data_IF_136888286421
#
_entry.id   IF_136888286421
#
_cell.length_a   1.000
_cell.length_b   1.000
_cell.length_c   1.000
_cell.angle_alpha   90.00
_cell.angle_beta   90.00
_cell.angle_gamma   90.00
#
_symmetry.space_group_name_H-M   'P 1'
#
loop_
_entity.id
_entity.type
_entity.pdbx_description
1 polymer ?
#
# COMPACT_ATOMS: atom_id res chain seq x y z
N UNK A 1 -1.93 -38.58 -25.60
CA UNK A 1 -3.02 -37.66 -25.42
C UNK A 1 -2.66 -36.77 -26.38
N UNK A 2 -1.43 -36.21 -26.01
CA UNK A 2 -0.82 -35.14 -26.32
C UNK A 2 -0.42 -34.90 -28.01
N UNK A 3 0.19 -36.03 -28.66
CA UNK A 3 0.00 -36.19 -29.81
C UNK A 3 -0.82 -35.85 -30.63
N UNK A 4 -1.81 -36.17 -30.30
CA UNK A 4 -3.56 -35.88 -30.72
C UNK A 4 -4.10 -34.91 -30.53
N UNK A 5 -3.68 -33.90 -29.89
CA UNK A 5 -4.36 -32.36 -29.31
C UNK A 5 -2.94 -31.88 -30.03
N UNK A 6 -2.02 -32.01 -30.64
CA UNK A 6 -1.11 -31.79 -31.16
C UNK A 6 -1.11 -31.93 -32.76
N UNK A 7 -1.89 -32.72 -32.99
CA UNK A 7 -3.06 -32.81 -34.50
C UNK A 7 -3.90 -32.00 -34.75
N UNK A 8 -4.93 -32.09 -33.84
CA UNK A 8 -5.91 -31.61 -33.61
C UNK A 8 -5.64 -29.79 -33.80
N UNK A 9 -4.88 -29.55 -33.54
CA UNK A 9 -4.28 -27.80 -33.46
C UNK A 9 -3.78 -27.62 -34.89
N UNK A 10 -3.67 -28.63 -35.54
CA UNK A 10 -2.89 -28.14 -37.10
C UNK A 10 -4.32 -27.72 -38.22
N UNK A 11 -5.53 -28.17 -37.59
CA UNK A 11 -6.74 -27.55 -38.55
C UNK A 11 -7.52 -26.64 -38.32
N UNK A 12 -8.05 -25.45 -38.50
CA UNK A 12 -9.03 -24.24 -38.27
C UNK A 12 -10.25 -24.58 -37.78
N UNK A 13 -10.94 -26.14 -38.18
CA UNK A 13 -12.26 -26.74 -37.97
C UNK A 13 -11.90 -27.01 -36.63
N UNK A 14 -11.31 -28.18 -36.13
CA UNK A 14 -10.54 -28.80 -35.53
C UNK A 14 -10.19 -28.02 -34.50
N UNK A 15 -9.23 -27.42 -34.63
CA UNK A 15 -8.79 -25.81 -33.36
C UNK A 15 -10.50 -25.11 -32.99
N UNK A 16 -11.29 -25.01 -33.53
CA UNK A 16 -12.44 -24.61 -32.65
C UNK A 16 -12.67 -25.35 -31.96
N UNK A 17 -12.87 -26.97 -32.31
CA UNK A 17 -13.75 -28.04 -31.21
C UNK A 17 -12.83 -27.96 -29.95
N UNK A 18 -11.70 -27.48 -30.12
CA UNK A 18 -10.47 -27.90 -29.12
C UNK A 18 -10.82 -26.74 -28.01
N UNK A 19 -10.92 -25.36 -28.78
CA UNK A 19 -11.02 -24.31 -27.93
C UNK A 19 -12.29 -24.16 -27.46
N UNK A 20 -13.75 -24.81 -27.72
CA UNK A 20 -15.02 -25.28 -26.87
C UNK A 20 -14.75 -26.25 -26.07
N UNK A 21 -14.10 -27.47 -26.17
CA UNK A 21 -13.58 -28.67 -25.03
C UNK A 21 -12.70 -27.69 -24.04
N UNK A 22 -11.81 -27.02 -24.38
CA UNK A 22 -11.19 -26.32 -23.41
C UNK A 22 -11.49 -25.34 -22.69
N UNK A 23 -12.14 -24.92 -22.38
CA UNK A 23 -13.10 -23.58 -22.23
C UNK A 23 -13.99 -24.26 -20.70
N UNK A 24 -14.33 -25.10 -20.18
CA UNK A 24 -14.91 -25.73 -19.35
C UNK A 24 -13.28 -26.37 -18.22
N UNK A 25 -11.93 -26.43 -18.59
CA UNK A 25 -10.85 -26.81 -18.20
C UNK A 25 -10.43 -25.26 -17.38
N UNK A 26 -10.88 -23.96 -17.71
CA UNK A 26 -10.51 -23.05 -17.04
C UNK A 26 -10.84 -23.13 -15.25
N UNK A 27 -12.19 -23.33 -14.80
CA UNK A 27 -12.36 -23.42 -13.25
C UNK A 27 -11.19 -24.12 -12.09
N UNK A 28 -10.56 -25.53 -13.25
CA UNK A 28 -9.52 -26.19 -12.59
C UNK A 28 -8.32 -25.88 -12.67
N UNK A 29 -7.85 -25.20 -13.89
CA UNK A 29 -6.73 -23.88 -13.87
C UNK A 29 -6.87 -23.07 -12.85
N UNK A 30 -7.18 -22.55 -12.89
CA UNK A 30 -7.78 -21.11 -11.73
C UNK A 30 -7.98 -21.58 -10.24
N UNK A 31 -8.28 -23.27 -9.97
CA UNK A 31 -8.57 -23.35 -8.62
C UNK A 31 -7.16 -23.02 -7.61
N UNK A 32 -6.23 -22.45 -8.01
CA UNK A 32 -5.05 -21.96 -7.05
C UNK A 32 -4.91 -20.39 -7.22
N UNK A 33 -5.44 -19.71 -7.92
CA UNK A 33 -5.59 -18.57 -7.89
C UNK A 33 -6.81 -18.31 -7.07
N UNK A 34 -6.41 -17.19 -5.90
CA UNK A 34 -6.95 -16.36 -4.67
C UNK A 34 -7.65 -15.48 -4.82
N UNK A 35 -7.10 -14.73 -5.92
CA UNK A 35 -7.39 -13.25 -6.13
C UNK A 35 -7.57 -12.86 -7.88
N UNK A 36 -7.54 -11.89 -7.92
CA UNK A 36 -7.28 -10.92 -9.11
C UNK A 36 -8.12 -12.03 -10.34
N UNK A 37 -7.03 -13.13 -10.63
CA UNK A 37 -7.06 -13.65 -11.65
C UNK A 37 -9.12 -14.48 -12.09
N UNK A 38 -9.17 -14.91 -11.13
CA UNK A 38 -10.51 -16.09 -10.31
C UNK A 38 -11.85 -14.86 -10.64
N UNK A 39 -11.62 -13.46 -9.59
CA UNK A 39 -12.29 -12.13 -9.54
C UNK A 39 -12.78 -12.09 -11.55
N UNK A 40 -12.01 -12.10 -12.45
CA UNK A 40 -12.47 -11.27 -13.00
C UNK A 40 -12.87 -12.75 -14.22
N UNK A 41 -12.68 -14.13 -13.88
CA UNK A 41 -13.27 -14.79 -14.63
C UNK A 41 -14.47 -15.19 -14.15
N UNK A 42 -15.05 -15.08 -12.98
CA UNK A 42 -16.25 -14.58 -12.58
C UNK A 42 -17.21 -13.83 -13.12
N UNK A 43 -16.66 -12.70 -12.55
CA UNK A 43 -17.41 -11.51 -13.58
C UNK A 43 -17.62 -11.53 -15.10
N UNK A 44 -16.45 -12.11 -16.05
CA UNK A 44 -16.74 -12.68 -17.19
C UNK A 44 -17.99 -13.61 -17.06
N UNK A 45 -18.05 -14.36 -16.74
CA UNK A 45 -19.12 -15.72 -16.42
C UNK A 45 -20.53 -14.97 -16.36
N UNK A 46 -20.43 -13.87 -15.33
CA UNK A 46 -21.84 -13.20 -14.90
C UNK A 46 -22.22 -12.12 -15.94
N UNK A 47 -21.00 -11.06 -16.49
CA UNK A 47 -21.87 -10.87 -17.86
C UNK A 47 -22.18 -11.24 -19.10
N UNK A 48 -21.90 -12.59 -19.25
CA UNK A 48 -22.28 -13.65 -20.27
C UNK A 48 -23.27 -14.58 -19.91
N UNK A 49 -24.03 -14.54 -18.92
CA UNK A 49 -25.30 -15.30 -18.06
C UNK A 49 -24.93 -16.83 -18.05
N UNK A 50 -23.36 -17.13 -17.73
CA UNK A 50 -22.85 -18.34 -17.49
C UNK A 50 -22.82 -19.34 -18.57
N UNK A 51 -22.52 -18.60 -19.88
CA UNK A 51 -22.87 -19.29 -21.00
C UNK A 51 -21.78 -20.04 -21.52
N UNK A 52 -21.64 -21.21 -22.46
CA UNK A 52 -20.82 -22.08 -22.74
C UNK A 52 -19.36 -21.27 -23.61
N UNK A 53 -18.98 -20.09 -23.37
CA UNK A 53 -17.96 -19.24 -23.82
C UNK A 53 -16.98 -19.82 -24.19
N UNK A 54 -16.12 -20.02 -25.64
CA UNK A 54 -14.84 -20.73 -25.55
C UNK A 54 -13.47 -20.63 -24.76
N UNK A 55 -12.38 -21.42 -24.39
CA UNK A 55 -11.10 -21.08 -23.79
C UNK A 55 -10.80 -19.61 -24.42
N UNK A 56 -10.47 -19.43 -25.53
CA UNK A 56 -9.93 -18.00 -26.05
C UNK A 56 -11.10 -16.79 -25.49
N UNK A 57 -12.41 -17.00 -25.89
CA UNK A 57 -13.18 -15.95 -25.78
C UNK A 57 -13.67 -15.34 -24.18
N UNK A 58 -13.39 -16.39 -23.42
CA UNK A 58 -13.02 -16.08 -21.92
C UNK A 58 -11.95 -15.44 -21.38
N UNK A 59 -10.91 -15.77 -22.04
CA UNK A 59 -9.75 -15.38 -21.75
C UNK A 59 -9.16 -13.90 -22.74
N UNK A 60 -10.04 -13.75 -23.79
CA UNK A 60 -9.97 -12.45 -24.40
C UNK A 60 -11.18 -11.25 -23.44
N UNK A 61 -11.88 -12.21 -22.82
CA UNK A 61 -13.27 -10.74 -22.06
C UNK A 61 -12.44 -10.72 -20.78
N UNK A 62 -11.96 -11.60 -20.21
CA UNK A 62 -11.17 -11.59 -18.66
C UNK A 62 -10.11 -10.32 -19.00
N UNK A 63 -9.41 -10.52 -19.99
CA UNK A 63 -7.73 -9.40 -20.35
C UNK A 63 -8.77 -7.53 -20.48
N UNK A 64 -10.06 -7.79 -21.56
CA UNK A 64 -10.49 -7.04 -21.66
C UNK A 64 -11.47 -6.34 -19.76
N UNK A 65 -11.78 -6.97 -19.24
CA UNK A 65 -12.16 -6.41 -18.13
C UNK A 65 -10.88 -5.80 -17.41
N UNK A 66 -9.13 -6.50 -17.70
CA UNK A 66 -7.94 -6.39 -16.79
C UNK A 66 -7.86 -4.99 -17.68
N UNK A 67 -8.04 -4.39 -18.62
CA UNK A 67 -7.61 -3.23 -19.09
C UNK A 67 -8.58 -2.10 -19.01
N UNK A 68 -9.90 -2.22 -18.82
CA UNK A 68 -10.30 -1.30 -18.52
C UNK A 68 -10.05 -0.92 -16.96
N UNK A 69 -10.17 -1.72 -16.11
CA UNK A 69 -9.83 -1.67 -14.48
C UNK A 69 -8.28 -1.00 -14.70
N UNK A 70 -7.26 -1.66 -15.67
CA UNK A 70 -6.28 -0.85 -15.73
C UNK A 70 -5.13 -1.70 -15.05
N UNK A 71 -5.20 -2.70 -14.77
CA UNK A 71 -4.84 -4.12 -14.09
C UNK A 71 -3.57 -4.65 -15.25
N UNK A 72 -4.44 -5.04 -16.24
CA UNK A 72 -3.14 -5.74 -17.36
C UNK A 72 -2.09 -4.69 -17.65
N UNK A 73 -1.76 -3.65 -17.35
CA UNK A 73 -0.46 -2.93 -17.76
C UNK A 73 0.66 -3.30 -16.29
N UNK A 74 0.02 -3.89 -15.44
CA UNK A 74 0.81 -4.04 -13.99
C UNK A 74 0.70 -5.85 -14.00
N UNK A 75 0.31 -6.15 -14.33
CA UNK A 75 0.97 -7.82 -14.65
C UNK A 75 2.47 -7.95 -14.33
N UNK A 76 2.63 -9.22 -13.99
CA UNK A 76 4.40 -9.05 -14.11
C UNK A 76 5.30 -7.84 -14.01
N UNK A 77 4.48 -7.13 -13.71
CA UNK A 77 5.58 -5.59 -12.97
C UNK A 77 6.40 -6.03 -12.10
N UNK A 78 7.61 -6.12 -11.39
CA UNK A 78 8.07 -5.61 -10.45
C UNK A 78 7.61 -5.02 -9.64
N UNK A 79 6.59 -4.65 -8.98
CA UNK A 79 6.27 -3.93 -8.03
C UNK A 79 6.92 -3.63 -6.80
N UNK A 80 7.62 -3.31 -6.70
CA UNK A 80 8.25 -2.66 -5.23
C UNK A 80 7.09 -1.87 -3.95
N UNK A 81 7.02 -2.76 -2.77
CA UNK A 81 6.39 -2.02 -1.66
C UNK A 81 7.11 -0.92 -1.64
N UNK A 82 5.46 0.26 -1.34
CA UNK A 82 6.24 1.45 -1.05
C UNK A 82 7.32 1.75 -0.39
N UNK A 83 8.39 3.14 -0.38
CA UNK A 83 9.12 3.30 0.87
C UNK A 83 8.06 4.97 1.38
N UNK A 84 7.61 5.14 2.79
CA UNK A 84 7.26 6.65 3.24
C UNK A 84 8.41 7.72 2.35
N UNK A 85 9.70 7.35 2.66
CA UNK A 85 10.62 8.30 2.29
C UNK A 85 10.02 9.70 3.02
N UNK A 86 10.03 10.95 2.42
CA UNK A 86 9.49 12.39 3.25
C UNK A 86 7.66 12.34 3.22
N UNK A 87 7.39 11.33 2.83
CA UNK A 87 5.91 11.82 3.21
C UNK A 87 5.05 11.10 4.61
N UNK A 88 4.31 11.76 5.04
CA UNK A 88 4.14 12.03 6.24
C UNK A 88 3.03 10.50 6.44
N UNK A 89 2.83 9.81 7.11
CA UNK A 89 2.68 8.99 7.94
C UNK A 89 1.13 8.19 7.07
N UNK A 90 0.01 8.94 6.93
CA UNK A 90 -0.89 9.09 6.77
C UNK A 90 -0.78 8.47 5.13
N UNK A 91 -0.43 9.78 4.38
CA UNK A 91 -0.09 9.39 2.66
C UNK A 91 0.79 7.98 2.37
N UNK A 92 1.71 7.57 3.47
CA UNK A 92 2.22 6.42 3.40
C UNK A 92 1.08 5.45 3.78
N UNK A 93 0.37 5.30 4.78
CA UNK A 93 -0.16 4.26 4.43
C UNK A 93 -1.51 4.44 3.54
N UNK A 94 -1.91 5.43 3.06
CA UNK A 94 -2.71 5.34 1.95
C UNK A 94 -2.05 4.96 0.60
N UNK A 95 -1.01 5.52 0.38
CA UNK A 95 -0.11 4.72 -0.59
C UNK A 95 0.34 3.10 -0.61
N UNK A 96 0.55 2.92 0.55
CA UNK A 96 0.40 1.27 1.02
C UNK A 96 -0.33 0.25 0.43
N UNK A 97 -1.75 1.13 0.83
CA UNK A 97 -3.24 0.89 0.64
C UNK A 97 -3.45 0.47 -0.66
N UNK A 98 -2.89 1.33 -1.82
CA UNK A 98 -3.11 1.11 -2.64
C UNK A 98 -2.45 0.74 -3.60
N UNK A 99 -1.27 -0.01 -3.28
CA UNK A 99 -0.39 -0.59 -3.49
C UNK A 99 -0.75 -2.48 -3.33
N UNK A 100 -1.22 -2.50 -2.37
CA UNK A 100 -1.75 -3.75 -2.06
C UNK A 100 -3.35 -3.90 -3.16
N UNK A 101 -4.14 -2.81 -3.35
CA UNK A 101 -5.21 -3.31 -4.00
C UNK A 101 -4.81 -3.35 -5.72
N UNK A 102 -3.42 -2.71 -5.95
CA UNK A 102 -2.48 -3.03 -7.61
C UNK A 102 -2.51 -3.98 -7.63
N UNK A 103 -1.72 -5.15 -6.53
CA UNK A 103 -1.01 -6.11 -6.73
C UNK A 103 -1.67 -7.39 -6.57
N UNK A 104 -2.56 -7.73 -6.19
CA UNK A 104 -3.77 -8.35 -5.88
C UNK A 104 -5.25 -8.43 -5.89
N UNK A 105 -5.52 -7.32 -5.37
CA UNK A 105 -6.83 -6.18 -5.13
C UNK A 105 -7.73 -7.14 -3.37
N UNK A 106 -6.41 -7.77 -3.28
CA UNK A 106 -7.02 -8.18 -1.69
C UNK A 106 -6.32 -7.06 -0.70
N UNK A 107 -7.53 -6.13 0.06
CA UNK A 107 -7.28 -5.42 1.08
C UNK A 107 -6.48 -6.11 2.56
N UNK A 108 -6.04 -4.88 3.23
CA UNK A 108 -5.58 -5.83 4.49
C UNK A 108 -6.37 -6.02 5.76
N UNK A 109 -7.74 -5.60 5.56
CA UNK A 109 -8.86 -5.44 6.39
C UNK A 109 -9.90 -6.47 5.49
N UNK A 110 -9.01 -7.42 4.69
CA UNK A 110 -10.26 -8.21 4.19
C UNK A 110 -10.58 -9.62 5.28
N UNK A 111 -11.81 -10.28 4.98
CA UNK A 111 -11.64 -11.64 5.07
C UNK A 111 -10.48 -12.14 4.99
N UNK A 112 -10.26 -12.50 3.54
CA UNK A 112 -9.28 -12.98 2.85
C UNK A 112 -7.72 -12.89 3.64
N UNK A 113 -7.35 -11.94 3.88
CA UNK A 113 -6.54 -11.68 4.74
C UNK A 113 -6.06 -12.11 6.04
N UNK A 114 -7.22 -11.89 6.91
CA UNK A 114 -7.71 -12.51 8.24
C UNK A 114 -7.40 -13.38 8.34
N UNK A 115 -8.08 -14.55 7.48
CA UNK A 115 -7.97 -16.26 7.39
C UNK A 115 -6.71 -16.83 6.77
N UNK A 116 -5.36 -15.56 6.02
CA UNK A 116 -4.30 -15.72 5.49
C UNK A 116 -3.16 -15.35 6.68
N UNK A 117 -2.78 -16.24 7.15
CA UNK A 117 -1.83 -15.44 8.33
C UNK A 117 -0.67 -15.39 7.54
N UNK A 118 -0.11 -16.32 6.81
CA UNK A 118 1.19 -15.95 5.89
C UNK A 118 0.90 -14.84 5.73
N UNK A 119 -0.22 -14.53 4.26
CA UNK A 119 -0.30 -13.12 3.54
C UNK A 119 -0.15 -12.04 4.81
N UNK A 120 -0.93 -12.10 5.27
CA UNK A 120 -1.47 -10.86 6.57
C UNK A 120 0.15 -10.20 7.11
N UNK A 121 0.97 -11.75 7.52
CA UNK A 121 2.36 -11.28 8.25
C UNK A 121 3.50 -10.40 7.05
N UNK A 122 3.76 -11.30 6.25
CA UNK A 122 4.32 -10.52 5.04
C UNK A 122 3.89 -9.02 4.66
N UNK A 123 2.62 -8.96 4.31
CA UNK A 123 2.24 -7.51 3.93
C UNK A 123 2.68 -6.31 5.12
N UNK A 124 2.42 -6.83 6.60
CA UNK A 124 2.89 -6.24 7.97
C UNK A 124 4.81 -5.93 7.57
N UNK A 125 5.22 -6.87 7.29
CA UNK A 125 6.55 -7.03 7.43
C UNK A 125 6.72 -5.72 6.16
N UNK A 126 6.56 -6.10 5.25
CA UNK A 126 6.34 -5.09 4.10
C UNK A 126 6.58 -3.69 3.98
N UNK A 127 5.06 -3.37 4.69
CA UNK A 127 4.45 -2.19 5.38
C UNK A 127 6.14 -1.41 6.63
N UNK A 128 6.47 -1.83 7.62
CA UNK A 128 7.51 -1.79 8.56
C UNK A 128 8.87 -1.52 7.93
N UNK A 129 8.78 -2.36 6.51
CA UNK A 129 10.27 -2.27 5.72
C UNK A 129 10.23 -0.73 5.08
N UNK A 130 8.81 -0.68 4.42
CA UNK A 130 8.86 0.84 4.24
C UNK A 130 8.71 2.20 4.93
N UNK A 131 8.53 2.00 6.30
CA UNK A 131 8.47 3.23 6.94
C UNK A 131 9.82 4.05 7.38
N UNK A 132 9.99 5.39 7.33
CA UNK A 132 11.08 5.44 7.94
C UNK A 132 11.58 5.42 9.15
N UNK A 133 13.31 5.60 8.84
CA UNK A 133 14.29 4.47 10.12
C UNK A 133 13.82 4.62 11.64
N UNK A 134 13.57 6.28 11.55
CA UNK A 134 12.84 6.84 12.80
C UNK A 134 11.81 6.41 13.78
N UNK A 135 10.67 6.05 12.35
CA UNK A 135 9.57 5.35 13.04
C UNK A 135 10.02 3.68 13.55
N UNK A 136 10.43 3.32 11.97
CA UNK A 136 10.86 1.70 12.76
C UNK A 136 11.68 1.10 14.35
N UNK A 137 12.83 2.58 14.07
CA UNK A 137 13.23 2.47 15.62
C UNK A 137 12.81 2.58 16.99
N UNK A 138 11.68 3.68 17.00
CA UNK A 138 10.91 4.10 17.69
C UNK A 138 9.41 3.94 18.26
N UNK A 139 9.18 2.78 17.40
CA UNK A 139 7.80 2.75 17.77
C UNK A 139 7.91 1.06 17.89
N UNK A 140 7.15 0.73 19.02
CA UNK A 140 6.97 -0.78 19.70
C UNK A 140 5.93 -0.72 18.80
N UNK A 141 6.84 -2.37 17.62
CA UNK A 141 5.93 -2.91 17.16
C UNK A 141 4.73 -3.77 17.22
N UNK A 142 3.35 -3.42 17.08
CA UNK A 142 2.21 -4.25 17.49
C UNK A 142 2.90 -5.54 16.92
N UNK A 143 1.32 -6.44 18.06
CA UNK A 143 1.09 -7.68 17.44
C UNK A 143 0.74 -8.14 16.32
N UNK A 144 0.98 -8.91 15.07
CA UNK A 144 1.04 -9.79 14.72
C UNK A 144 -1.01 -10.44 14.34
N UNK A 145 -1.21 -10.18 15.98
CA UNK A 145 -2.90 -10.59 15.41
C UNK A 145 -3.83 -9.05 16.20
N UNK A 146 -2.98 -8.18 15.94
CA UNK A 146 -4.13 -6.76 15.81
C UNK A 146 -4.70 -6.59 14.72
N UNK A 147 -6.00 -6.39 14.68
CA UNK A 147 -6.33 -5.56 13.47
C UNK A 147 -5.66 -4.43 12.84
N UNK A 148 -6.08 -4.17 11.47
CA UNK A 148 -5.32 -3.74 10.28
C UNK A 148 -4.88 -1.73 10.61
N UNK A 149 -6.42 -1.64 11.43
CA UNK A 149 -6.61 -0.14 11.71
C UNK A 149 -5.50 -0.35 13.03
N UNK A 150 -5.86 -0.98 14.24
CA UNK A 150 -4.93 -0.60 15.31
C UNK A 150 -3.19 -0.94 14.92
N UNK A 151 -3.50 -1.87 14.44
CA UNK A 151 -1.68 -2.22 14.19
C UNK A 151 -0.94 -0.65 13.21
N UNK A 152 -1.98 -0.06 12.43
CA UNK A 152 -1.41 1.06 11.83
C UNK A 152 -1.59 2.58 12.61
N UNK A 153 -2.51 2.62 13.25
CA UNK A 153 -2.64 3.83 14.24
C UNK A 153 -2.07 3.69 15.27
N UNK A 154 -1.08 2.71 15.45
CA UNK A 154 0.44 2.48 17.03
C UNK A 154 1.50 3.44 16.28
N UNK A 155 1.97 3.49 14.63
CA UNK A 155 2.13 4.09 13.82
C UNK A 155 1.78 5.59 13.83
N UNK A 156 1.00 6.14 13.72
CA UNK A 156 0.04 7.27 13.53
C UNK A 156 0.80 8.06 14.72
N UNK A 157 0.33 7.31 16.18
CA UNK A 157 0.89 8.07 17.32
C UNK A 157 2.47 7.88 17.72
N UNK A 158 3.18 7.29 17.34
CA UNK A 158 4.45 7.32 16.94
C UNK A 158 4.86 8.30 16.38
N UNK A 159 4.55 8.51 15.00
CA UNK A 159 4.64 9.82 14.25
C UNK A 159 4.34 10.92 15.05
N UNK A 160 2.73 11.26 15.56
CA UNK A 160 2.34 12.62 16.09
C UNK A 160 3.47 12.89 17.17
N UNK A 161 3.88 11.89 18.00
CA UNK A 161 5.13 11.83 18.86
C UNK A 161 6.67 12.38 18.44
N UNK A 162 6.67 11.77 17.56
CA UNK A 162 8.08 12.19 16.99
C UNK A 162 8.06 13.43 15.76
N UNK A 163 7.14 14.19 15.66
CA UNK A 163 6.87 15.06 14.49
C UNK A 163 5.82 15.60 14.87
N UNK A 164 5.34 16.18 15.92
CA UNK A 164 4.37 17.00 16.83
C UNK A 164 3.86 18.29 15.82
N UNK A 165 4.60 18.58 15.29
CA UNK A 165 3.44 19.96 14.06
C UNK A 165 4.06 19.56 12.60
N UNK A 166 4.11 18.45 12.47
CA UNK A 166 3.56 17.92 10.94
C UNK A 166 2.01 17.27 11.24
N UNK A 167 1.73 17.85 9.76
CA UNK A 167 0.45 17.09 9.17
C UNK A 167 0.74 15.47 9.09
N UNK A 168 -0.40 14.36 9.40
CA UNK A 168 -0.59 13.73 8.75
C UNK A 168 -0.83 13.01 7.51
N UNK A 169 -0.58 13.87 6.70
CA UNK A 169 -1.00 13.65 4.96
C UNK A 169 -0.46 14.88 4.50
N UNK A 170 0.54 14.59 3.07
CA UNK A 170 1.48 15.49 2.53
C UNK A 170 2.55 15.10 2.72
N UNK A 171 3.46 16.19 1.88
CA UNK A 171 5.09 16.01 2.15
C UNK A 171 5.56 16.12 3.34
N UNK A 172 6.29 15.82 4.36
CA UNK A 172 7.04 16.31 5.56
C UNK A 172 7.65 17.89 5.16
N UNK A 173 7.53 18.80 5.73
CA UNK A 173 8.29 19.36 5.75
C UNK A 173 9.19 19.44 6.28
N UNK A 174 10.81 19.71 5.99
CA UNK A 174 11.60 19.87 6.63
C UNK A 174 12.01 21.27 7.36
N UNK A 175 11.82 20.91 9.09
CA UNK A 175 11.93 21.61 9.78
C UNK A 175 13.46 22.21 9.84
N UNK A 176 13.46 23.26 9.20
CA UNK A 176 14.95 23.52 9.59
C UNK A 176 14.72 23.76 11.14
N UNK A 177 16.29 23.44 11.95
CA UNK A 177 16.38 23.47 13.38
C UNK A 177 16.44 24.86 13.46
N UNK A 178 15.43 26.46 13.89
CA UNK A 178 15.75 27.15 14.01
C UNK A 178 16.69 26.79 15.88
N UNK A 179 17.68 26.85 15.90
CA UNK A 179 18.54 26.72 16.94
C UNK A 179 18.00 28.45 17.85
N UNK A 180 17.01 27.81 18.91
CA UNK A 180 16.52 28.54 19.86
C UNK A 180 18.18 29.16 20.50
N UNK A 181 18.79 30.20 20.21
CA UNK A 181 19.59 31.24 20.44
C UNK A 181 18.82 31.94 21.50
N UNK A 182 18.82 31.34 22.51
CA UNK A 182 17.99 32.28 23.83
C UNK A 182 19.41 32.92 23.96
N UNK A 183 19.48 33.64 23.67
CA UNK A 183 20.41 35.33 24.11
C UNK A 183 19.42 36.05 24.94
N UNK A 184 19.82 35.97 26.08
CA UNK A 184 19.40 36.56 26.84
C UNK A 184 20.87 36.69 28.37
N UNK A 185 21.83 37.31 27.74
CA UNK A 185 22.41 38.09 28.90
C UNK A 185 23.25 38.87 27.95
N UNK A 186 22.61 39.93 27.85
CA UNK A 186 23.99 41.69 27.77
C UNK A 186 22.53 42.76 28.17
N UNK A 187 22.19 42.78 29.10
CA UNK A 187 21.66 44.10 29.83
C UNK A 187 22.99 44.94 30.27
N UNK A 188 23.91 45.07 29.26
CA UNK A 188 25.01 46.06 29.46
C UNK A 188 24.54 47.85 29.30
N UNK A 189 23.41 48.41 30.12
CA UNK A 189 23.74 49.45 30.03
C UNK A 189 24.81 50.30 30.78
N UNK A 190 25.42 51.01 29.90
CA UNK A 190 27.06 51.31 30.28
C UNK A 190 26.47 53.16 30.77
N UNK A 191 26.74 53.05 32.03
CA UNK A 191 27.16 54.58 32.41
C UNK A 191 26.04 55.74 33.03
N UNK A 192 26.22 56.12 34.51
CA UNK A 192 25.91 57.18 34.79
C UNK A 192 25.55 58.29 34.43
N UNK A 193 24.70 59.31 35.14
CA UNK A 193 24.75 60.07 36.00
C UNK A 193 23.14 59.64 37.02
N UNK A 194 22.96 59.92 38.37
CA UNK A 194 23.77 60.23 39.38
C UNK A 194 23.15 59.30 40.70
N UNK A 195 24.01 59.22 41.82
CA UNK A 195 23.73 59.34 43.68
C UNK A 195 24.12 60.40 43.97
N UNK A 196 23.27 61.31 44.79
CA UNK A 196 23.05 61.57 46.01
C UNK A 196 21.72 61.50 46.35
N UNK A 197 21.38 61.41 48.24
CA UNK A 197 20.73 60.99 48.61
C UNK A 197 21.21 61.17 50.68
N UNK A 198 21.02 62.90 50.55
CA UNK A 198 20.46 63.05 52.08
C UNK A 198 20.44 64.85 52.26
N UNK A 199 19.88 65.49 52.86
CA UNK A 199 19.23 65.76 54.31
C UNK A 199 20.57 66.59 54.99
N UNK A 200 20.80 67.52 55.18
CA UNK A 200 20.63 68.17 56.51
C UNK A 200 20.19 69.74 56.72
N UNK A 201 19.08 69.86 57.65
CA UNK A 201 19.21 70.92 58.59
C UNK A 201 19.64 72.76 58.19
N UNK A 202 18.08 73.36 58.47
CA UNK A 202 18.34 74.64 59.03
C UNK A 202 17.99 75.70 57.68
#
# INVERSE_FOLDING_TARGET
>A
MEKALLSLAKNPIRYAALDRIAGPCLPALLRKDRGMITSYYNLFLNRNGGAHATLLETLEGMIVLMEDDGHRARLGAKAQPPRQGDSAIGSYIQKFNDFLSRIDGIRMDSLETAANTPLRNERRRQFINGLQDTLRKNVTQPDYEVEWHAFTQAYVAGFTRLYPNQLLFGIQKAVKSQSFSTFRDQHHRQHVIEIDRHENNK
#
